data_IF_904597646722
#
_entry.id   IF_904597646722
#
_cell.length_a   1.000
_cell.length_b   1.000
_cell.length_c   1.000
_cell.angle_alpha   90.00
_cell.angle_beta   90.00
_cell.angle_gamma   90.00
#
_symmetry.space_group_name_H-M   'P 1'
#
loop_
_entity.id
_entity.type
_entity.pdbx_description
1 polymer ?
#
# COMPACT_ATOMS: atom_id res chain seq x y z
N UNK A 1 -9.69 17.30 -35.41
CA UNK A 1 -9.49 18.29 -34.98
C UNK A 1 -10.29 18.04 -33.97
N UNK A 2 -11.15 17.34 -33.07
CA UNK A 2 -11.29 17.81 -31.74
C UNK A 2 -10.24 17.03 -30.79
N UNK A 3 -9.71 16.40 -30.84
CA UNK A 3 -9.21 15.12 -30.32
C UNK A 3 -7.78 15.92 -30.03
N UNK A 4 -6.85 16.44 -31.33
CA UNK A 4 -6.12 17.39 -30.98
C UNK A 4 -6.30 18.48 -30.21
N UNK A 5 -7.40 19.25 -30.28
CA UNK A 5 -7.84 20.66 -29.40
C UNK A 5 -8.02 19.99 -27.94
N UNK A 6 -8.75 18.74 -27.62
CA UNK A 6 -8.68 18.15 -26.34
C UNK A 6 -7.24 18.20 -25.33
N UNK A 7 -6.47 17.59 -26.52
CA UNK A 7 -5.15 17.02 -26.20
C UNK A 7 -4.17 18.57 -25.73
N UNK A 8 -3.90 19.45 -26.62
CA UNK A 8 -3.31 20.64 -26.47
C UNK A 8 -4.32 21.55 -25.40
N UNK A 9 -5.26 21.19 -24.94
CA UNK A 9 -6.17 22.09 -24.12
C UNK A 9 -5.88 21.82 -22.51
N UNK A 10 -5.60 20.14 -22.42
CA UNK A 10 -5.68 19.49 -21.35
C UNK A 10 -4.28 18.91 -20.56
N UNK A 11 -3.66 19.30 -21.69
CA UNK A 11 -1.92 18.29 -21.41
C UNK A 11 -1.34 18.69 -20.27
N UNK A 12 -1.55 20.05 -19.95
CA UNK A 12 -0.97 20.33 -18.04
C UNK A 12 -1.58 19.49 -17.32
N UNK A 13 -2.63 19.15 -17.03
CA UNK A 13 -3.51 18.84 -16.49
C UNK A 13 -2.89 17.08 -16.34
N UNK A 14 -2.62 16.74 -17.35
CA UNK A 14 -2.12 15.17 -17.54
C UNK A 14 -0.91 14.98 -17.36
N UNK A 15 0.27 16.16 -17.64
CA UNK A 15 1.55 16.14 -16.79
C UNK A 15 1.66 16.31 -15.20
N UNK A 16 0.43 17.28 -15.00
CA UNK A 16 0.55 17.27 -13.21
C UNK A 16 -0.17 15.70 -12.97
N UNK A 17 -1.20 15.17 -13.26
CA UNK A 17 -1.51 13.53 -13.12
C UNK A 17 -0.57 12.88 -12.85
N UNK A 18 -0.19 13.02 -13.89
CA UNK A 18 1.03 11.25 -14.33
C UNK A 18 1.93 12.13 -12.51
N UNK A 19 2.64 13.33 -12.27
CA UNK A 19 3.51 13.72 -11.20
C UNK A 19 2.92 12.98 -10.07
N UNK A 20 1.73 13.43 -10.09
CA UNK A 20 1.34 12.53 -9.08
C UNK A 20 0.65 11.16 -8.16
N UNK A 21 0.73 10.73 -9.67
CA UNK A 21 0.36 9.61 -9.76
C UNK A 21 1.99 8.62 -9.51
N UNK A 22 3.06 9.00 -10.17
CA UNK A 22 4.61 9.00 -9.92
C UNK A 22 4.77 8.87 -8.43
N UNK A 23 4.87 10.56 -7.66
CA UNK A 23 5.00 10.13 -6.31
C UNK A 23 4.02 9.39 -5.54
N UNK A 24 3.01 9.61 -5.64
CA UNK A 24 2.37 8.34 -4.85
C UNK A 24 2.62 6.66 -5.25
N UNK A 25 2.79 6.68 -6.14
CA UNK A 25 3.82 4.96 -6.15
C UNK A 25 5.14 5.28 -5.81
N UNK A 26 6.18 6.19 -5.96
CA UNK A 26 7.13 6.28 -5.34
C UNK A 26 6.90 6.14 -3.77
N UNK A 27 6.83 6.65 -3.10
CA UNK A 27 6.24 6.75 -1.52
C UNK A 27 5.35 5.69 -0.72
N UNK A 28 4.46 5.00 -2.12
CA UNK A 28 4.04 3.92 -1.19
C UNK A 28 4.65 2.78 -1.43
N UNK A 29 5.80 2.60 -2.67
CA UNK A 29 6.54 1.63 -2.55
C UNK A 29 7.39 1.58 -2.03
N UNK A 30 8.20 2.67 -1.54
CA UNK A 30 9.40 2.61 -0.17
C UNK A 30 8.10 1.82 1.29
N UNK A 31 7.26 2.37 1.48
CA UNK A 31 6.41 2.07 2.35
C UNK A 31 5.86 0.69 2.65
N UNK A 32 5.91 0.33 1.65
CA UNK A 32 5.42 -1.07 1.20
C UNK A 32 6.39 -2.04 1.00
N UNK A 33 7.37 -2.01 0.99
CA UNK A 33 8.86 -2.60 0.96
C UNK A 33 9.45 -2.66 2.43
N UNK A 34 9.14 -1.57 2.86
CA UNK A 34 9.47 -2.13 4.92
C UNK A 34 8.78 -2.49 5.49
N UNK A 35 6.89 -2.49 4.74
CA UNK A 35 5.87 -3.59 5.47
C UNK A 35 6.23 -4.68 5.14
N UNK A 36 6.38 -5.02 4.08
CA UNK A 36 6.76 -6.21 3.45
C UNK A 36 7.97 -6.97 3.84
N UNK A 37 9.25 -5.90 4.15
CA UNK A 37 10.10 -6.88 5.13
C UNK A 37 9.51 -7.31 6.70
N UNK A 38 9.00 -6.43 6.71
CA UNK A 38 8.64 -6.62 8.78
C UNK A 38 7.78 -8.12 8.66
N UNK A 39 6.32 -8.27 7.40
CA UNK A 39 5.77 -8.69 8.07
C UNK A 39 6.08 -10.27 7.30
N UNK A 40 6.90 -10.24 6.02
CA UNK A 40 7.66 -11.24 5.66
C UNK A 40 8.31 -11.90 6.91
N UNK A 41 8.93 -11.43 7.41
CA UNK A 41 9.57 -12.16 8.64
C UNK A 41 9.12 -12.37 9.45
N UNK A 42 7.76 -11.90 9.70
CA UNK A 42 6.97 -12.36 11.03
C UNK A 42 6.37 -13.74 10.60
N UNK A 43 6.22 -13.67 8.97
CA UNK A 43 5.80 -14.52 8.74
C UNK A 43 6.49 -16.04 8.46
N UNK A 44 8.25 -15.95 8.65
CA UNK A 44 8.78 -16.98 8.62
C UNK A 44 9.61 -17.52 10.17
N UNK A 45 9.12 -16.39 11.28
CA UNK A 45 9.29 -16.61 12.17
C UNK A 45 8.72 -17.30 13.33
N UNK A 46 9.34 -18.06 14.08
CA UNK A 46 9.38 -19.46 14.75
C UNK A 46 8.12 -19.16 15.89
N UNK A 47 7.47 -17.78 15.90
CA UNK A 47 6.55 -17.09 16.84
C UNK A 47 5.36 -17.00 16.35
N UNK A 48 4.45 -18.07 16.98
CA UNK A 48 3.15 -18.28 16.59
C UNK A 48 2.24 -16.86 16.33
N UNK A 49 2.71 -16.23 17.48
CA UNK A 49 1.86 -14.64 17.35
C UNK A 49 2.44 -14.04 16.37
N UNK A 50 3.71 -13.84 16.33
CA UNK A 50 3.74 -12.73 14.93
C UNK A 50 3.73 -13.27 13.53
N UNK A 51 3.27 -14.83 13.17
CA UNK A 51 3.32 -15.17 12.39
C UNK A 51 1.26 -14.77 12.21
N UNK A 52 0.73 -15.22 13.18
CA UNK A 52 -0.58 -15.14 13.35
C UNK A 52 -0.65 -13.62 12.98
N UNK A 53 -0.10 -12.52 13.57
CA UNK A 53 -0.59 -11.36 13.09
C UNK A 53 -0.51 -10.67 11.51
N UNK A 54 0.84 -11.68 10.75
CA UNK A 54 1.29 -11.46 9.99
C UNK A 54 0.51 -12.21 8.56
N UNK A 55 -0.28 -13.36 8.88
CA UNK A 55 -1.52 -14.31 8.35
C UNK A 55 -2.78 -13.03 8.39
N UNK A 56 -3.34 -12.85 9.27
CA UNK A 56 -4.58 -12.39 9.44
C UNK A 56 -4.10 -10.99 8.41
N UNK A 57 -3.49 -10.41 8.61
CA UNK A 57 -2.57 -8.71 7.74
C UNK A 57 -3.40 -9.77 6.10
N UNK A 58 -2.24 -10.18 5.80
CA UNK A 58 -1.72 -10.75 4.60
C UNK A 58 -2.98 -11.21 3.94
N UNK A 59 -3.93 -12.13 4.49
CA UNK A 59 -4.69 -12.60 3.87
C UNK A 59 -6.14 -11.54 3.79
N UNK A 60 -6.79 -10.64 4.67
CA UNK A 60 -7.36 -9.81 4.54
C UNK A 60 -7.52 -8.55 3.36
N UNK A 61 -6.07 -8.41 3.55
CA UNK A 61 -5.63 -7.84 2.10
C UNK A 61 -6.00 -7.89 0.72
N UNK A 62 -5.19 -9.52 0.63
CA UNK A 62 -4.75 -10.17 -0.72
C UNK A 62 -6.57 -10.17 -0.68
N UNK A 63 -7.15 -10.60 0.26
CA UNK A 63 -8.42 -11.04 -0.29
C UNK A 63 -9.67 -9.97 -0.19
N UNK A 64 -9.40 -8.74 -0.28
CA UNK A 64 -10.06 -8.15 -0.65
C UNK A 64 -9.93 -6.62 -1.73
N UNK A 65 -10.91 -6.16 -2.44
CA UNK A 65 -10.48 -5.59 -3.20
C UNK A 65 -9.52 -4.30 -2.97
N UNK A 66 -8.86 -3.77 -4.19
CA UNK A 66 -7.96 -2.31 -3.44
C UNK A 66 -8.75 -1.22 -3.46
N UNK A 67 -9.65 -1.22 -4.74
CA UNK A 67 -11.10 -0.15 -4.71
C UNK A 67 -10.94 0.50 -2.92
N UNK A 68 -12.07 -1.14 -3.10
CA UNK A 68 -12.65 -1.30 -1.02
C UNK A 68 -11.44 -0.74 -0.46
N UNK A 69 -10.11 -1.00 -0.13
CA UNK A 69 -9.63 -0.81 1.05
C UNK A 69 -9.33 0.94 0.38
N UNK A 70 -9.41 1.32 -0.78
CA UNK A 70 -9.00 2.88 -1.12
C UNK A 70 -9.90 3.62 -0.39
N UNK A 71 -11.63 2.87 0.07
CA UNK A 71 -12.24 3.66 0.28
C UNK A 71 -13.24 3.88 1.55
N UNK A 72 -12.53 1.96 2.57
CA UNK A 72 -12.70 2.07 3.96
C UNK A 72 -11.09 2.93 4.39
N UNK A 73 -10.32 3.58 3.87
CA UNK A 73 -8.83 3.99 4.40
C UNK A 73 -9.66 5.34 4.67
N UNK A 74 -10.37 6.23 3.32
CA UNK A 74 -10.34 7.77 3.44
C UNK A 74 -11.55 7.83 4.29
N UNK A 75 -12.76 7.24 4.17
CA UNK A 75 -13.88 7.50 4.65
C UNK A 75 -14.34 6.05 5.61
N UNK A 76 -14.15 5.43 5.62
CA UNK A 76 -14.38 4.36 7.23
C UNK A 76 -13.34 5.20 8.26
N UNK A 77 -12.09 4.95 7.94
CA UNK A 77 -10.76 5.08 8.98
C UNK A 77 -11.18 7.18 9.32
N UNK A 78 -11.62 7.66 8.62
CA UNK A 78 -11.89 9.31 8.78
C UNK A 78 -12.67 9.58 9.50
N UNK A 79 -14.06 8.70 8.79
CA UNK A 79 -15.28 9.04 10.13
C UNK A 79 -14.85 8.56 11.16
N UNK A 80 -14.41 7.44 11.70
CA UNK A 80 -14.13 6.57 12.45
C UNK A 80 -13.01 7.38 13.81
N UNK A 81 -12.07 8.26 13.00
CA UNK A 81 -11.29 8.73 13.58
C UNK A 81 -11.65 10.41 14.33
N UNK A 82 -12.84 10.42 13.41
CA UNK A 82 -13.23 11.95 12.93
C UNK A 82 -13.39 12.56 15.05
N UNK A 83 -14.28 11.73 15.48
CA UNK A 83 -14.41 12.41 17.13
C UNK A 83 -13.49 12.47 18.10
N UNK A 84 -12.07 11.86 17.50
CA UNK A 84 -10.69 11.82 18.34
C UNK A 84 -9.74 13.26 17.68
N UNK A 85 -10.67 13.89 16.78
CA UNK A 85 -10.05 15.64 15.90
C UNK A 85 -9.06 14.50 14.74
N UNK A 86 -9.17 13.60 14.53
CA UNK A 86 -8.30 13.04 13.21
C UNK A 86 -9.09 13.58 12.30
N UNK A 87 -8.18 14.31 10.99
CA UNK A 87 -8.53 14.31 9.58
C UNK A 87 -7.51 14.69 8.54
N UNK A 88 -8.51 13.46 7.63
CA UNK A 88 -7.19 13.41 6.64
C UNK A 88 -6.52 15.09 5.89
N UNK A 89 -7.28 15.73 5.84
CA UNK A 89 -6.91 17.24 5.15
C UNK A 89 -5.96 17.78 6.04
N UNK A 90 -5.79 17.41 7.43
CA UNK A 90 -4.62 17.96 7.98
C UNK A 90 -3.24 17.30 7.95
N UNK A 91 -3.19 15.99 7.21
CA UNK A 91 -1.95 15.31 6.69
C UNK A 91 -2.13 15.28 5.37
N UNK A 92 -2.59 15.88 4.97
CA UNK A 92 -2.20 15.93 3.30
C UNK A 92 -3.84 15.03 2.12
N UNK A 93 -4.63 15.12 2.79
CA UNK A 93 -5.80 14.90 2.02
C UNK A 93 -6.04 13.61 1.52
N UNK A 94 -6.76 13.46 0.26
CA UNK A 94 -6.85 12.26 -0.17
C UNK A 94 -5.45 11.64 -0.37
N UNK A 95 -4.44 12.67 -1.01
CA UNK A 95 -3.19 12.04 -1.42
C UNK A 95 -2.43 10.89 -0.47
N UNK A 96 -2.64 11.13 0.62
CA UNK A 96 -2.18 10.36 1.95
C UNK A 96 -2.80 9.20 2.31
N UNK A 97 -4.16 9.05 2.60
CA UNK A 97 -5.32 8.48 2.71
C UNK A 97 -4.87 7.39 1.59
N UNK A 98 -4.82 7.76 0.12
CA UNK A 98 -4.19 7.14 -1.24
C UNK A 98 -2.64 6.39 -0.80
N UNK A 99 -1.75 6.97 -0.25
CA UNK A 99 -0.48 6.28 -0.43
C UNK A 99 -0.76 5.38 1.06
N UNK A 100 -1.23 5.82 1.81
CA UNK A 100 -1.31 4.82 3.41
C UNK A 100 -2.04 3.09 2.56
N UNK A 101 -3.31 3.74 1.47
CA UNK A 101 -4.21 2.12 1.28
C UNK A 101 -3.52 1.52 0.33
N UNK A 102 -2.45 2.24 -0.73
CA UNK A 102 -1.55 1.25 -1.20
C UNK A 102 -0.09 0.59 -0.98
N UNK A 103 0.20 1.62 -0.30
CA UNK A 103 1.38 0.78 0.76
C UNK A 103 0.91 -0.39 1.84
N UNK A 104 -0.37 -0.40 2.14
CA UNK A 104 -0.93 -1.54 3.18
C UNK A 104 -1.36 -2.90 1.91
N UNK A 105 -2.04 -2.13 0.43
CA UNK A 105 -2.25 -3.70 -0.09
C UNK A 105 -0.93 -3.94 -0.57
N UNK A 106 0.18 -3.47 -1.42
CA UNK A 106 1.26 -3.51 -2.10
C UNK A 106 2.22 -4.22 -0.46
N UNK A 107 2.38 -3.94 0.33
CA UNK A 107 3.38 -4.27 1.21
C UNK A 107 2.74 -6.07 1.96
N UNK A 108 1.32 -6.04 1.75
CA UNK A 108 0.69 -7.25 2.04
C UNK A 108 1.49 -8.51 0.78
N UNK A 109 1.46 -8.15 -0.38
CA UNK A 109 1.72 -8.87 -1.54
C UNK A 109 3.04 -9.07 -1.49
N UNK A 110 4.03 -8.01 -1.10
CA UNK A 110 5.49 -8.07 -0.88
C UNK A 110 6.17 -9.04 0.31
N UNK A 111 5.44 -8.91 1.07
CA UNK A 111 5.54 -9.57 1.95
C UNK A 111 5.25 -11.42 1.98
N UNK A 112 4.86 -11.81 0.87
CA UNK A 112 4.10 -12.76 0.48
C UNK A 112 5.75 -13.40 -0.24
N UNK A 113 6.21 -12.36 -1.61
CA UNK A 113 7.50 -12.32 -2.27
C UNK A 113 8.49 -12.15 -1.38
N UNK A 114 8.81 -11.67 0.11
CA UNK A 114 9.60 -11.87 0.31
C UNK A 114 9.49 -13.27 1.28
N UNK A 115 8.91 -13.69 2.09
CA UNK A 115 8.66 -15.05 2.59
C UNK A 115 9.04 -16.20 1.42
N UNK A 116 8.55 -16.15 0.46
CA UNK A 116 8.53 -17.29 -0.62
C UNK A 116 9.88 -17.00 -1.41
N UNK A 117 11.14 -16.16 -1.17
CA UNK A 117 12.38 -15.83 -1.40
C UNK A 117 13.04 -16.46 0.12
N UNK A 118 12.84 -16.50 0.44
CA UNK A 118 13.52 -17.12 2.04
C UNK A 118 13.08 -18.31 2.20
N UNK A 119 11.90 -18.79 1.87
CA UNK A 119 11.95 -20.13 1.81
C UNK A 119 12.49 -21.43 0.78
N UNK A 120 12.74 -20.20 -0.79
CA UNK A 120 13.65 -20.71 -1.52
C UNK A 120 15.07 -21.01 -1.32
N UNK A 121 15.63 -20.11 -0.38
CA UNK A 121 16.73 -20.59 -0.06
C UNK A 121 17.27 -22.26 0.46
N UNK A 122 18.01 -22.61 -0.60
CA UNK A 122 18.37 -23.61 0.10
C UNK A 122 19.41 -24.29 1.35
N UNK A 123 19.06 -24.69 2.28
CA UNK A 123 19.19 -24.83 3.47
C UNK A 123 20.90 -25.03 3.60
N UNK A 124 21.81 -25.41 2.86
CA UNK A 124 22.91 -25.68 2.79
C UNK A 124 23.75 -24.19 2.44
N UNK A 125 23.48 -23.69 1.74
CA UNK A 125 23.76 -22.03 1.70
C UNK A 125 23.40 -21.38 2.99
N UNK A 126 22.47 -21.32 3.89
CA UNK A 126 22.69 -21.00 5.48
C UNK A 126 23.43 -21.57 6.62
N UNK A 127 24.23 -22.68 6.04
CA UNK A 127 25.50 -23.06 6.85
C UNK A 127 26.89 -22.45 6.16
#
# INVERSE_FOLDING_TARGET
>A
MQIVNIITQYYPSFFKALGITLQMTVISLLCATVLGVIFGLFKVSDFKILKLIADVYIDIIRGTPLLVQVMIMMYGVGSVLKPYGFQWSNIGGAFTAGCVALSLNAGAYMAEIIRGGIEAVDKGQME
#
